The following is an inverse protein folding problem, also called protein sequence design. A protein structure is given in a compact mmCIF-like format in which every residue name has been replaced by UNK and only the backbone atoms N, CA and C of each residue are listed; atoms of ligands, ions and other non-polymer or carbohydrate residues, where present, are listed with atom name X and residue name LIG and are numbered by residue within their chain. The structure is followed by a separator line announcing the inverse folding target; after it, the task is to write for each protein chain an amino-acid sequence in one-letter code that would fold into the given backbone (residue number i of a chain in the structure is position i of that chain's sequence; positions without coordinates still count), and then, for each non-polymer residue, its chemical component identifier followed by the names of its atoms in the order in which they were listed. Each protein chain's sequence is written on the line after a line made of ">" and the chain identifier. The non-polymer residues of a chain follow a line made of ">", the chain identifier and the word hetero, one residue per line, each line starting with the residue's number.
data_IF_072180956706
#
_entry.id   IF_072180956706
#
_cell.length_a   1.000
_cell.length_b   1.000
_cell.length_c   1.000
_cell.angle_alpha   90.00
_cell.angle_beta   90.00
_cell.angle_gamma   90.00
#
_symmetry.space_group_name_H-M   'P 1'
#
loop_
_entity.id
_entity.type
_entity.pdbx_description
1 polymer ?
#
# COMPACT_ATOMS: atom_id res chain seq x y z
N UNK A 1 -5.49 -10.77 15.28
CA UNK A 1 -4.74 -9.94 14.44
C UNK A 1 -4.30 -8.34 15.20
N UNK A 2 -3.24 -8.60 15.15
CA UNK A 2 -2.69 -7.49 16.64
C UNK A 2 -2.86 -6.12 15.19
N UNK A 3 -3.84 -5.00 16.12
CA UNK A 3 -3.96 -3.96 15.92
C UNK A 3 -2.57 -3.35 15.02
N UNK A 4 -2.65 -3.13 14.03
CA UNK A 4 -1.82 -2.40 12.91
C UNK A 4 -1.65 -0.73 13.59
N UNK A 5 -0.47 -0.41 13.97
CA UNK A 5 -0.93 0.90 14.32
C UNK A 5 -1.29 1.71 13.05
N UNK A 6 -1.94 2.79 13.47
CA UNK A 6 -2.36 3.45 12.65
C UNK A 6 -1.62 4.46 11.61
N UNK A 7 -0.41 4.44 12.41
CA UNK A 7 0.40 4.82 11.85
C UNK A 7 1.62 4.55 10.48
N UNK A 8 1.46 3.25 10.78
CA UNK A 8 1.62 2.01 9.81
C UNK A 8 1.08 2.24 8.53
N UNK A 9 -0.28 1.68 8.71
CA UNK A 9 -0.97 2.26 7.87
C UNK A 9 -1.16 3.65 6.81
N UNK A 10 -0.70 4.44 7.51
CA UNK A 10 -0.87 5.77 7.03
C UNK A 10 0.57 5.79 5.86
N UNK A 11 1.72 5.10 6.54
CA UNK A 11 2.99 4.58 5.95
C UNK A 11 2.93 4.56 4.53
N UNK A 12 2.05 2.82 4.57
CA UNK A 12 1.92 1.78 3.19
C UNK A 12 1.55 2.50 2.51
N UNK A 13 -0.17 3.55 2.81
CA UNK A 13 -0.71 4.37 1.97
C UNK A 13 -0.25 4.98 1.15
N UNK A 14 0.63 5.56 1.80
CA UNK A 14 1.50 7.08 0.59
C UNK A 14 2.77 6.25 0.47
N UNK A 15 3.41 4.98 0.73
CA UNK A 15 4.07 4.68 -0.37
C UNK A 15 3.29 4.01 -1.31
N UNK A 16 2.38 3.45 -0.95
CA UNK A 16 1.21 2.91 -2.65
C UNK A 16 1.43 3.90 -2.91
N UNK A 17 0.85 5.05 -2.90
CA UNK A 17 0.62 6.84 -3.54
C UNK A 17 1.84 6.92 -4.61
N UNK A 18 2.66 7.04 -3.98
CA UNK A 18 4.02 7.35 -4.94
C UNK A 18 4.34 6.83 -5.87
N UNK A 19 4.64 5.42 -5.24
CA UNK A 19 4.81 4.02 -6.15
C UNK A 19 3.86 4.05 -7.60
N UNK A 20 2.47 4.39 -7.56
CA UNK A 20 1.23 4.26 -8.38
C UNK A 20 1.86 5.53 -9.32
N UNK A 21 2.11 6.70 -8.29
CA UNK A 21 2.45 8.19 -9.04
C UNK A 21 3.71 7.37 -10.29
N UNK A 22 4.49 7.12 -9.53
CA UNK A 22 5.77 6.63 -10.57
C UNK A 22 5.25 5.09 -11.85
N UNK A 23 4.62 4.65 -11.72
CA UNK A 23 3.90 4.16 -12.57
C UNK A 23 4.06 2.33 -12.31
N UNK A 24 4.47 2.01 -10.79
CA UNK A 24 4.57 0.94 -10.75
C UNK A 24 2.97 -0.61 -11.00
N UNK A 25 3.82 -1.22 -11.50
CA UNK A 25 3.00 -2.34 -11.24
C UNK A 25 2.25 -3.44 -10.18
N UNK A 26 0.88 -3.28 -10.40
CA UNK A 26 0.18 -4.17 -9.42
C UNK A 26 0.89 -5.18 -8.93
N UNK A 27 1.83 -6.22 -9.67
CA UNK A 27 3.05 -7.33 -8.94
C UNK A 27 3.73 -6.46 -7.80
N UNK A 28 4.41 -5.45 -7.89
CA UNK A 28 5.25 -5.00 -7.65
C UNK A 28 4.43 -4.15 -5.86
N UNK A 29 3.54 -3.45 -6.05
CA UNK A 29 2.60 -2.82 -4.88
C UNK A 29 2.49 -3.82 -4.03
N UNK A 30 1.90 -5.42 -4.39
CA UNK A 30 1.59 -6.06 -3.86
C UNK A 30 2.40 -6.74 -2.55
N UNK A 31 3.83 -6.54 -3.47
CA UNK A 31 4.69 -6.83 -2.61
C UNK A 31 5.46 -6.03 -1.80
N UNK A 32 5.37 -4.80 -1.96
CA UNK A 32 6.10 -3.80 -1.81
C UNK A 32 5.32 -2.94 -0.44
N UNK A 33 4.17 -2.82 -0.32
CA UNK A 33 3.06 -1.99 0.45
C UNK A 33 2.34 -3.18 1.20
N UNK A 34 1.95 -3.07 2.72
CA UNK A 34 1.14 -3.94 3.24
C UNK A 34 -0.61 -3.54 3.54
N UNK A 35 -1.08 -3.25 1.85
CA UNK A 35 -2.26 -3.15 1.33
C UNK A 35 -2.94 -4.12 0.95
N UNK A 36 -4.46 -4.36 1.13
CA UNK A 36 -5.05 -5.29 0.13
C UNK A 36 -5.15 -4.83 -0.98
N UNK A 37 -5.13 -5.74 -2.66
CA UNK A 37 -5.57 -5.65 -3.32
C UNK A 37 -6.80 -4.90 -3.39
N UNK A 38 -7.55 -4.97 -2.89
CA UNK A 38 -9.10 -4.35 -2.77
C UNK A 38 -8.73 -2.60 -2.20
N UNK A 39 -7.93 -2.41 -1.14
CA UNK A 39 -7.55 -0.87 -0.94
C UNK A 39 -6.73 -0.31 -2.07
N UNK A 40 -6.32 -0.95 -2.91
CA UNK A 40 -5.28 -0.80 -3.91
C UNK A 40 -5.98 -0.19 -5.14
N UNK A 41 -7.44 -0.68 -5.44
CA UNK A 41 -8.21 -0.78 -6.35
C UNK A 41 -9.13 0.45 -6.52
N UNK A 42 -9.20 0.83 -5.13
CA UNK A 42 -10.44 1.31 -4.77
C UNK A 42 -10.53 2.87 -4.61
#
# INVERSE_FOLDING_TARGET
>A
MASESLLQELQDTQLAVELISLGARMQLLEHTVRLSRGKMTR
#
